data_IF_733737398639
#
_entry.id   IF_733737398639
#
_cell.length_a   1.000
_cell.length_b   1.000
_cell.length_c   1.000
_cell.angle_alpha   90.00
_cell.angle_beta   90.00
_cell.angle_gamma   90.00
#
_symmetry.space_group_name_H-M   'P 1'
#
loop_
_entity.id
_entity.type
_entity.pdbx_description
1 polymer ?
#
# COMPACT_ATOMS: atom_id res chain seq x y z
N UNK A 1 -42.85 5.58 91.04
CA UNK A 1 -41.84 4.92 91.66
C UNK A 1 -41.38 3.66 91.26
N UNK A 2 -40.22 3.71 89.98
CA UNK A 2 -38.93 3.41 90.64
C UNK A 2 -38.39 1.41 90.34
N UNK A 3 -37.38 1.32 89.40
CA UNK A 3 -36.91 1.86 88.93
C UNK A 3 -36.31 1.47 87.33
N UNK A 4 -35.85 2.27 86.65
CA UNK A 4 -34.95 1.95 85.23
C UNK A 4 -34.14 2.15 85.52
N UNK A 5 -33.18 1.61 86.28
CA UNK A 5 -32.06 1.65 85.85
C UNK A 5 -31.07 1.31 84.85
N UNK A 6 -30.61 1.64 83.93
CA UNK A 6 -29.93 1.75 82.90
C UNK A 6 -28.43 1.33 83.59
N UNK A 7 -28.32 0.11 83.89
CA UNK A 7 -26.75 -0.58 84.02
C UNK A 7 -26.49 -0.68 82.47
N UNK A 8 -25.73 0.51 82.00
CA UNK A 8 -24.60 0.26 80.87
C UNK A 8 -23.00 0.06 82.11
N UNK A 9 -23.58 -1.48 82.15
CA UNK A 9 -21.96 -2.15 82.54
C UNK A 9 -21.12 -2.05 81.63
N UNK A 10 -19.73 -0.70 81.80
CA UNK A 10 -18.34 -0.83 80.70
C UNK A 10 -17.66 -2.12 80.23
N UNK A 11 -17.29 -2.50 79.66
CA UNK A 11 -16.71 -3.61 79.16
C UNK A 11 -14.98 -3.76 79.84
N UNK A 12 -14.99 -2.76 80.44
CA UNK A 12 -13.14 -2.63 81.08
C UNK A 12 -13.61 -2.37 82.42
N UNK A 13 -13.39 -3.85 83.27
CA UNK A 13 -13.27 -3.41 84.52
C UNK A 13 -11.83 -3.76 85.31
N UNK A 14 -11.00 -3.93 84.77
CA UNK A 14 -9.54 -3.34 85.54
C UNK A 14 -8.38 -2.03 84.63
N UNK A 15 -8.07 -1.43 85.40
CA UNK A 15 -6.80 -0.66 84.92
C UNK A 15 -6.20 -0.99 83.61
N UNK A 16 -5.89 -2.05 83.79
CA UNK A 16 -4.91 -2.91 82.86
C UNK A 16 -5.69 -3.32 81.40
N UNK A 17 -7.15 -3.65 81.49
CA UNK A 17 -8.09 -3.67 80.08
C UNK A 17 -8.21 -2.19 79.59
N UNK A 18 -8.35 -1.43 80.16
CA UNK A 18 -8.13 0.54 79.66
C UNK A 18 -7.13 0.58 79.00
N UNK A 19 -6.06 0.26 79.73
CA UNK A 19 -4.86 0.31 79.04
C UNK A 19 -4.89 -0.53 77.41
N UNK A 20 -4.96 -1.72 77.62
CA UNK A 20 -4.96 -2.92 76.25
C UNK A 20 -6.30 -2.23 75.21
N UNK A 21 -7.21 -1.50 76.07
CA UNK A 21 -8.82 -1.00 75.09
C UNK A 21 -8.08 -0.15 73.59
N UNK A 22 -7.03 0.96 75.15
CA UNK A 22 -7.35 2.59 74.80
C UNK A 22 -5.61 1.93 73.27
N UNK A 23 -4.98 1.68 73.90
CA UNK A 23 -3.46 1.07 73.14
C UNK A 23 -4.30 0.27 71.77
N UNK A 24 -5.04 -0.50 71.91
CA UNK A 24 -5.43 -1.42 70.69
C UNK A 24 -7.05 -0.56 69.70
N UNK A 25 -7.32 0.39 70.26
CA UNK A 25 -8.10 1.54 69.27
C UNK A 25 -7.13 2.45 68.53
N UNK A 26 -6.01 2.85 69.29
CA UNK A 26 -5.06 3.89 68.87
C UNK A 26 -3.72 3.13 67.79
N UNK A 27 -3.48 1.50 67.62
CA UNK A 27 -3.16 0.82 66.78
C UNK A 27 -3.74 0.46 65.58
N UNK A 28 -4.87 0.17 65.43
CA UNK A 28 -6.08 -0.03 64.61
C UNK A 28 -6.19 1.35 63.50
N UNK A 29 -6.39 2.31 64.11
CA UNK A 29 -6.21 3.72 63.66
C UNK A 29 -4.92 4.12 63.15
N UNK A 30 -3.99 4.38 63.48
CA UNK A 30 -2.54 4.13 63.44
C UNK A 30 -2.57 2.73 61.93
N UNK A 31 -2.63 2.08 61.94
CA UNK A 31 -2.55 0.60 60.59
C UNK A 31 -3.65 0.70 59.94
N UNK A 32 -4.97 1.30 59.99
CA UNK A 32 -5.81 1.88 59.04
C UNK A 32 -5.28 3.27 58.05
N UNK A 33 -4.90 4.26 58.95
CA UNK A 33 -4.59 5.30 58.44
C UNK A 33 -2.85 5.08 57.67
N UNK A 34 -1.90 4.24 57.98
CA UNK A 34 -1.06 3.66 56.81
C UNK A 34 -1.27 2.68 56.04
N UNK A 35 -2.67 2.22 56.15
CA UNK A 35 -3.26 0.95 54.88
C UNK A 35 -3.57 1.88 54.00
N UNK A 36 -4.47 3.18 54.38
CA UNK A 36 -4.94 4.00 53.17
C UNK A 36 -4.00 5.27 53.16
N UNK A 37 -3.00 5.61 53.51
CA UNK A 37 -1.54 6.27 52.64
C UNK A 37 -1.38 5.48 51.70
N UNK A 38 -0.89 4.02 52.03
CA UNK A 38 -0.24 3.75 51.46
C UNK A 38 -0.92 3.36 50.19
N UNK A 39 -2.74 2.90 49.72
CA UNK A 39 -3.51 2.96 48.93
C UNK A 39 -3.78 4.12 48.07
N UNK A 40 -3.73 5.38 48.83
CA UNK A 40 -3.83 6.38 48.30
C UNK A 40 -2.18 6.81 47.03
N UNK A 41 -1.39 6.52 48.11
CA UNK A 41 0.15 6.89 47.41
C UNK A 41 0.64 5.94 46.21
N UNK A 42 0.17 4.41 46.21
CA UNK A 42 0.47 3.49 45.60
C UNK A 42 -0.51 3.35 44.28
N UNK A 43 -1.31 3.82 44.31
CA UNK A 43 -2.27 4.15 43.23
C UNK A 43 -1.57 5.04 42.33
N UNK A 44 -1.23 4.71 41.38
CA UNK A 44 -1.12 5.64 40.04
C UNK A 44 -2.18 6.53 39.80
N UNK A 45 -1.86 7.54 39.96
CA UNK A 45 -3.04 8.94 39.54
C UNK A 45 -2.48 8.69 37.78
N UNK A 46 -3.41 8.06 37.06
CA UNK A 46 -3.89 8.48 35.76
C UNK A 46 -4.57 9.43 35.69
N UNK A 47 -4.01 10.44 35.28
CA UNK A 47 -4.69 11.58 34.33
C UNK A 47 -5.21 11.40 33.38
N UNK A 48 -6.34 12.11 32.63
CA UNK A 48 -7.18 11.68 31.52
C UNK A 48 -5.99 11.96 30.92
N UNK A 49 -5.95 11.06 29.18
CA UNK A 49 -5.04 10.76 28.54
C UNK A 49 -3.46 10.26 28.53
N UNK A 50 -3.52 9.79 29.90
CA UNK A 50 -2.13 8.93 30.27
C UNK A 50 -2.24 7.22 29.19
N UNK A 51 -3.05 7.08 29.11
CA UNK A 51 -3.38 5.93 28.18
C UNK A 51 -3.38 6.02 26.43
N UNK A 52 -2.95 7.91 26.26
CA UNK A 52 -3.50 7.76 24.84
C UNK A 52 -2.32 7.22 24.07
N UNK A 53 -1.31 6.41 24.16
CA UNK A 53 -0.19 5.76 23.96
C UNK A 53 -0.56 4.50 24.06
N UNK A 54 -1.03 3.94 25.08
CA UNK A 54 -1.45 2.44 25.23
C UNK A 54 -1.53 1.75 23.56
N UNK A 55 -1.12 0.43 23.69
CA UNK A 55 -0.85 -0.35 22.23
C UNK A 55 -2.12 -0.48 21.89
N UNK A 56 -3.35 -0.22 23.07
CA UNK A 56 -4.83 -0.62 22.74
C UNK A 56 -5.70 1.17 22.34
N UNK A 57 -5.10 2.01 22.58
CA UNK A 57 -5.68 3.56 22.03
C UNK A 57 -4.92 3.38 20.84
N UNK A 58 -3.87 3.11 20.55
CA UNK A 58 -3.10 3.19 19.28
C UNK A 58 -4.23 1.85 18.19
N UNK A 59 -4.49 1.15 18.57
CA UNK A 59 -5.43 -0.12 17.63
C UNK A 59 -6.45 0.56 17.67
N UNK A 60 -7.08 1.31 18.20
CA UNK A 60 -8.44 1.33 18.30
C UNK A 60 -8.63 2.55 17.27
N UNK A 61 -7.66 3.50 17.36
CA UNK A 61 -7.68 4.47 16.26
C UNK A 61 -6.67 4.49 14.92
N UNK A 62 -6.54 2.99 14.94
CA UNK A 62 -6.01 2.38 13.51
C UNK A 62 -6.69 1.49 12.86
N UNK A 63 -7.97 0.90 13.96
CA UNK A 63 -9.10 -0.05 13.54
C UNK A 63 -9.87 0.82 12.37
N UNK A 64 -10.59 1.54 11.96
CA UNK A 64 -11.04 2.63 10.74
C UNK A 64 -9.89 2.22 9.85
N UNK A 65 -8.89 2.55 9.56
CA UNK A 65 -8.22 1.92 8.35
C UNK A 65 -7.98 0.68 8.04
N UNK A 66 -7.21 -0.30 9.05
CA UNK A 66 -7.80 -1.43 9.19
C UNK A 66 -8.45 -2.49 9.03
N UNK A 67 -9.64 -2.12 9.40
CA UNK A 67 -10.64 -3.12 9.47
C UNK A 67 -11.90 -2.11 8.16
N UNK A 68 -11.86 -0.92 8.21
CA UNK A 68 -12.90 -0.63 7.92
C UNK A 68 -12.40 0.67 6.58
N UNK A 69 -11.17 0.45 5.43
CA UNK A 69 -11.44 1.42 4.52
C UNK A 69 -9.97 0.98 3.42
N UNK A 70 -9.42 -0.06 3.97
CA UNK A 70 -8.11 -0.73 3.04
C UNK A 70 -8.47 -2.27 2.76
N UNK A 71 -8.93 -1.90 1.75
CA UNK A 71 -9.22 -3.31 0.42
C UNK A 71 -7.72 -3.30 0.06
N UNK A 72 -7.14 -4.79 0.42
CA UNK A 72 -5.94 -4.24 0.02
C UNK A 72 -6.02 -5.10 -1.77
N UNK A 73 -6.61 -4.10 -2.75
CA UNK A 73 -6.84 -4.88 -4.06
C UNK A 73 -5.45 -5.60 -4.40
N UNK A 74 -5.23 -6.81 -4.44
CA UNK A 74 -4.21 -7.73 -5.58
C UNK A 74 -3.80 -6.92 -6.54
N UNK A 75 -2.54 -5.89 -6.97
CA UNK A 75 -2.38 -5.62 -8.18
C UNK A 75 -2.47 -6.67 -8.96
N UNK A 76 -2.87 -7.71 -8.99
CA UNK A 76 -2.58 -9.42 -9.73
C UNK A 76 -3.89 -9.73 -10.40
N UNK A 77 -4.74 -9.14 -9.09
CA UNK A 77 -6.38 -9.45 -9.14
C UNK A 77 -6.89 -9.28 -10.29
N UNK A 78 -8.03 -10.39 -10.87
CA UNK A 78 -8.66 -9.82 -12.26
C UNK A 78 -9.55 -8.72 -12.08
N UNK A 79 -9.37 -7.62 -12.81
CA UNK A 79 -9.85 -6.25 -12.37
C UNK A 79 -11.51 -6.33 -13.26
N UNK A 80 -12.51 -6.11 -12.90
CA UNK A 80 -13.71 -6.08 -13.68
C UNK A 80 -14.10 -4.55 -13.73
N UNK A 81 -13.13 -4.66 -15.34
CA UNK A 81 -13.48 -2.97 -16.06
C UNK A 81 -14.57 -2.67 -15.87
N UNK A 82 -14.46 -1.29 -15.18
CA UNK A 82 -16.02 -0.32 -14.97
C UNK A 82 -16.21 -0.14 -16.10
N UNK A 83 -17.75 0.23 -16.75
CA UNK A 83 -18.69 0.83 -17.70
C UNK A 83 -18.39 2.66 -17.64
N UNK A 84 -17.96 3.03 -18.67
CA UNK A 84 -17.86 4.50 -18.73
C UNK A 84 -18.68 5.18 -18.02
N UNK A 85 -20.22 4.73 -18.16
CA UNK A 85 -21.18 5.40 -17.04
C UNK A 85 -21.18 5.42 -15.50
N UNK A 86 -20.30 4.56 -14.88
CA UNK A 86 -19.97 4.31 -13.56
C UNK A 86 -19.03 4.82 -12.93
N UNK A 87 -17.65 4.64 -13.86
CA UNK A 87 -16.82 5.59 -13.65
C UNK A 87 -16.97 7.38 -13.27
N UNK A 88 -17.87 7.38 -14.34
CA UNK A 88 -18.22 9.38 -14.97
C UNK A 88 -19.19 9.33 -13.56
N UNK A 89 -19.97 8.62 -13.26
CA UNK A 89 -20.66 8.71 -11.89
C UNK A 89 -20.18 9.03 -10.56
N UNK A 90 -19.16 7.86 -10.40
CA UNK A 90 -18.09 7.95 -9.10
C UNK A 90 -17.17 9.10 -9.29
N UNK A 91 -16.77 9.60 -10.24
CA UNK A 91 -15.42 10.47 -9.97
C UNK A 91 -15.75 11.69 -10.96
N UNK A 92 -16.06 11.71 -11.94
CA UNK A 92 -16.10 12.74 -13.14
C UNK A 92 -17.64 13.78 -12.75
N UNK A 93 -18.60 13.06 -12.29
CA UNK A 93 -19.73 13.95 -12.32
C UNK A 93 -19.26 15.12 -11.16
N UNK A 94 -18.90 14.81 -10.25
CA UNK A 94 -19.06 16.02 -9.10
C UNK A 94 -18.59 17.31 -10.09
N UNK A 95 -17.63 17.52 -11.23
CA UNK A 95 -17.31 18.46 -11.80
C UNK A 95 -18.06 18.54 -12.88
N UNK A 96 -18.77 17.44 -13.53
CA UNK A 96 -18.64 17.64 -15.07
C UNK A 96 -19.79 17.70 -15.30
N UNK A 97 -20.80 17.45 -14.21
CA UNK A 97 -22.43 18.15 -14.53
C UNK A 97 -22.65 19.65 -14.14
N UNK A 98 -22.35 20.17 -13.05
CA UNK A 98 -22.23 20.84 -12.63
C UNK A 98 -21.22 22.15 -13.39
N UNK A 99 -20.21 22.16 -13.66
CA UNK A 99 -19.22 22.55 -14.72
C UNK A 99 -18.02 23.60 -13.48
N UNK A 100 -18.25 23.14 -12.65
CA UNK A 100 -17.31 22.99 -11.50
C UNK A 100 -15.97 23.63 -11.93
N UNK A 101 -15.05 24.54 -11.22
CA UNK A 101 -14.10 25.09 -11.85
C UNK A 101 -13.65 25.22 -13.37
N UNK A 102 -14.82 25.76 -13.93
CA UNK A 102 -14.82 25.56 -15.54
C UNK A 102 -15.06 24.33 -16.68
N UNK A 103 -15.19 23.55 -15.36
CA UNK A 103 -15.38 21.72 -16.39
C UNK A 103 -16.27 22.53 -17.72
N UNK A 104 -16.06 21.38 -18.28
CA UNK A 104 -17.16 21.50 -19.51
C UNK A 104 -18.33 20.43 -19.48
N UNK A 105 -19.51 21.11 -19.21
CA UNK A 105 -20.23 19.94 -18.78
C UNK A 105 -20.47 19.06 -19.67
N UNK A 106 -20.85 18.12 -18.87
CA UNK A 106 -21.40 16.20 -20.19
C UNK A 106 -22.79 16.94 -20.66
N UNK A 107 -23.61 16.82 -21.94
CA UNK A 107 -24.20 16.91 -22.31
C UNK A 107 -24.01 18.75 -22.68
N UNK A 108 -23.46 19.21 -23.05
CA UNK A 108 -23.25 20.53 -23.43
C UNK A 108 -22.48 20.36 -24.89
N UNK A 109 -23.36 19.94 -25.58
CA UNK A 109 -22.95 20.46 -27.12
C UNK A 109 -22.32 21.49 -27.48
N UNK A 110 -22.34 22.61 -26.95
CA UNK A 110 -22.38 23.98 -27.48
C UNK A 110 -20.21 23.98 -26.84
N UNK A 111 -20.46 23.62 -25.42
CA UNK A 111 -19.14 23.61 -24.62
C UNK A 111 -18.03 22.53 -25.45
N UNK A 112 -18.78 21.54 -25.52
CA UNK A 112 -17.68 20.04 -26.17
C UNK A 112 -17.49 20.53 -27.67
N UNK A 113 -18.01 21.42 -28.75
CA UNK A 113 -17.26 21.44 -29.90
C UNK A 113 -16.09 22.19 -30.13
N UNK A 114 -15.66 22.57 -30.01
CA UNK A 114 -14.34 23.35 -29.82
C UNK A 114 -13.10 22.05 -29.34
N UNK A 115 -14.03 21.39 -28.49
CA UNK A 115 -12.93 20.21 -27.25
C UNK A 115 -13.11 19.38 -28.13
N UNK A 116 -14.07 18.71 -29.07
CA UNK A 116 -14.08 17.50 -30.08
C UNK A 116 -13.30 18.14 -31.46
N UNK A 117 -13.18 19.03 -31.52
CA UNK A 117 -12.40 19.60 -33.00
C UNK A 117 -10.92 19.02 -32.14
N UNK A 118 -10.36 18.93 -31.32
CA UNK A 118 -8.85 18.90 -30.98
C UNK A 118 -8.59 17.01 -31.38
N UNK A 119 -9.37 16.66 -31.63
CA UNK A 119 -9.95 15.33 -31.49
C UNK A 119 -9.42 14.34 -30.58
N UNK A 120 -9.91 13.03 -30.48
CA UNK A 120 -10.19 11.81 -29.20
C UNK A 120 -9.24 11.35 -28.96
N UNK A 121 -7.95 11.87 -28.96
CA UNK A 121 -6.37 11.58 -28.66
C UNK A 121 -6.43 12.27 -27.85
N UNK A 122 -6.58 13.45 -28.41
CA UNK A 122 -6.38 14.90 -26.92
C UNK A 122 -7.24 15.21 -25.84
N UNK A 123 -8.46 14.50 -26.31
CA UNK A 123 -9.42 14.44 -25.05
C UNK A 123 -9.05 13.53 -24.04
N UNK A 124 -8.69 12.67 -24.66
CA UNK A 124 -8.15 11.30 -23.54
C UNK A 124 -6.90 11.51 -22.75
N UNK A 125 -6.16 12.21 -23.55
CA UNK A 125 -4.64 12.30 -23.16
C UNK A 125 -4.54 13.47 -22.10
N UNK A 126 -5.74 14.57 -21.95
CA UNK A 126 -5.96 15.47 -21.16
C UNK A 126 -6.72 14.88 -20.05
N UNK A 127 -7.28 13.81 -19.90
CA UNK A 127 -8.26 12.62 -18.96
C UNK A 127 -7.75 11.81 -18.20
N UNK A 128 -6.45 11.43 -18.94
CA UNK A 128 -5.37 10.66 -18.07
C UNK A 128 -4.28 11.15 -17.62
N UNK A 129 -3.36 12.65 -18.45
CA UNK A 129 -2.71 13.17 -17.83
C UNK A 129 -3.25 14.45 -16.89
N UNK A 130 -4.18 15.11 -17.22
CA UNK A 130 -4.70 16.36 -16.42
C UNK A 130 -4.55 17.27 -17.17
N UNK A 131 -5.64 18.11 -16.89
CA UNK A 131 -5.28 20.03 -17.60
C UNK A 131 -5.75 20.83 -17.21
N UNK A 132 -5.24 22.16 -16.78
CA UNK A 132 -5.25 23.26 -16.16
C UNK A 132 -6.04 22.93 -14.62
N UNK A 133 -7.36 22.99 -13.90
CA UNK A 133 -7.53 22.78 -12.97
C UNK A 133 -8.63 21.24 -12.74
N UNK A 134 -8.01 20.29 -13.84
CA UNK A 134 -8.68 19.02 -13.59
C UNK A 134 -7.28 17.63 -13.56
N UNK A 135 -7.57 17.39 -12.44
CA UNK A 135 -6.84 16.23 -12.16
C UNK A 135 -6.40 15.18 -12.83
N UNK A 136 -5.38 14.33 -13.01
CA UNK A 136 -4.76 13.65 -13.79
C UNK A 136 -6.38 12.06 -13.34
N UNK A 137 -6.54 11.69 -14.57
CA UNK A 137 -7.73 10.33 -14.17
C UNK A 137 -9.13 11.13 -13.41
N UNK A 138 -9.15 12.30 -13.28
CA UNK A 138 -10.43 12.39 -12.54
C UNK A 138 -10.18 12.92 -10.74
N UNK A 139 -8.75 12.55 -10.71
CA UNK A 139 -8.06 12.74 -9.13
C UNK A 139 -8.66 11.02 -8.51
N UNK A 140 -8.63 9.98 -9.14
CA UNK A 140 -8.72 9.01 -8.94
C UNK A 140 -7.61 8.19 -9.57
N UNK A 141 -6.21 7.91 -8.72
CA UNK A 141 -5.65 7.49 -9.33
C UNK A 141 -5.57 5.90 -9.96
N UNK A 142 -6.76 4.93 -8.76
CA UNK A 142 -6.62 4.21 -9.23
C UNK A 142 -7.66 3.18 -9.71
N UNK A 143 -7.92 4.12 -11.18
CA UNK A 143 -8.35 3.99 -11.98
C UNK A 143 -7.60 3.57 -13.10
N UNK A 144 -8.38 2.53 -14.15
CA UNK A 144 -7.63 1.49 -15.02
C UNK A 144 -7.34 2.80 -16.39
N UNK A 145 -6.39 3.03 -17.40
CA UNK A 145 -6.51 3.80 -18.72
C UNK A 145 -7.85 3.88 -19.60
N UNK A 146 -8.07 2.38 -19.22
CA UNK A 146 -9.43 1.81 -20.14
C UNK A 146 -10.87 2.32 -19.72
N UNK A 147 -10.78 2.30 -18.08
CA UNK A 147 -11.61 2.77 -17.35
C UNK A 147 -11.88 4.38 -17.54
N UNK A 148 -10.58 4.93 -17.74
CA UNK A 148 -10.88 6.95 -18.03
C UNK A 148 -11.62 6.79 -19.42
N UNK A 149 -10.85 5.96 -20.33
CA UNK A 149 -11.14 6.05 -21.90
C UNK A 149 -12.75 5.89 -22.18
N UNK A 150 -13.27 5.27 -21.37
CA UNK A 150 -14.72 4.57 -21.30
C UNK A 150 -15.61 5.53 -20.68
N UNK A 151 -15.26 6.44 -19.63
CA UNK A 151 -15.69 7.25 -18.84
C UNK A 151 -15.62 8.54 -20.06
N UNK A 152 -14.68 8.80 -20.75
CA UNK A 152 -14.49 9.88 -22.09
C UNK A 152 -15.03 9.60 -22.81
N UNK A 153 -15.20 8.46 -23.29
CA UNK A 153 -16.72 8.26 -24.26
C UNK A 153 -17.70 8.41 -24.54
N UNK A 154 -18.33 8.04 -23.11
CA UNK A 154 -19.59 8.43 -22.34
C UNK A 154 -20.04 9.59 -22.55
N UNK A 155 -19.04 10.48 -21.64
CA UNK A 155 -18.84 12.07 -21.43
C UNK A 155 -18.87 12.82 -23.26
N UNK A 156 -18.22 12.25 -23.96
CA UNK A 156 -18.13 13.15 -25.43
C UNK A 156 -19.33 12.66 -26.41
N UNK A 157 -19.80 11.58 -26.24
CA UNK A 157 -20.64 11.03 -26.67
C UNK A 157 -22.35 11.24 -26.24
N UNK A 158 -22.48 11.64 -25.23
CA UNK A 158 -23.67 12.59 -24.46
C UNK A 158 -22.99 14.45 -25.14
N UNK A 159 -22.35 14.32 -25.87
CA UNK A 159 -21.82 15.80 -26.12
C UNK A 159 -21.67 16.17 -27.14
N UNK A 160 -22.01 15.53 -28.38
CA UNK A 160 -22.25 15.54 -29.47
C UNK A 160 -21.28 14.36 -30.77
N UNK A 161 -20.78 13.66 -29.88
CA UNK A 161 -19.39 12.92 -30.57
C UNK A 161 -20.49 11.41 -30.76
N UNK A 162 -19.37 10.79 -31.33
CA UNK A 162 -19.85 8.85 -31.45
C UNK A 162 -18.54 8.33 -31.64
N UNK A 163 -18.05 8.41 -30.84
CA UNK A 163 -16.52 7.66 -30.58
C UNK A 163 -17.17 6.29 -29.82
N UNK A 164 -16.75 5.07 -30.47
CA UNK A 164 -16.83 3.58 -30.13
C UNK A 164 -16.02 3.20 -28.98
N UNK A 165 -16.99 3.25 -28.24
CA UNK A 165 -16.38 2.78 -27.13
C UNK A 165 -15.87 1.54 -26.93
N UNK A 166 -13.90 1.26 -26.44
CA UNK A 166 -13.42 0.61 -26.47
C UNK A 166 -13.66 -0.73 -25.93
N UNK A 167 -14.01 -1.90 -26.45
CA UNK A 167 -14.08 -3.05 -25.88
C UNK A 167 -13.02 -3.61 -25.02
N UNK A 168 -13.07 -3.96 -23.90
CA UNK A 168 -11.97 -4.85 -22.97
C UNK A 168 -11.36 -5.13 -23.78
N UNK A 169 -9.96 -5.51 -24.08
CA UNK A 169 -9.39 -6.69 -24.54
C UNK A 169 -9.73 -7.98 -24.74
N UNK A 170 -10.03 -8.62 -25.29
CA UNK A 170 -10.39 -9.96 -24.82
C UNK A 170 -9.39 -10.59 -24.00
N UNK A 171 -9.84 -10.95 -22.97
CA UNK A 171 -8.70 -11.63 -22.17
C UNK A 171 -7.67 -13.11 -23.40
N UNK A 172 -6.51 -12.12 -23.10
CA UNK A 172 -5.65 -13.45 -24.56
C UNK A 172 -5.89 -14.31 -23.47
N UNK A 173 -6.43 -15.51 -24.55
CA UNK A 173 -6.85 -16.77 -24.82
C UNK A 173 -6.00 -17.46 -23.64
N UNK A 174 -6.41 -17.86 -22.60
CA UNK A 174 -5.48 -18.48 -21.77
C UNK A 174 -4.35 -19.37 -22.91
N UNK A 175 -3.11 -19.31 -22.37
CA UNK A 175 -2.35 -19.85 -23.61
C UNK A 175 -2.47 -21.76 -22.55
N UNK A 176 -3.75 -22.39 -24.03
CA UNK A 176 -4.25 -23.07 -23.08
C UNK A 176 -3.46 -24.78 -21.91
N UNK A 177 -3.73 -24.19 -20.88
CA UNK A 177 -3.27 -25.37 -20.20
C UNK A 177 -3.59 -26.60 -21.41
N UNK A 178 -2.33 -27.08 -21.59
CA UNK A 178 -2.13 -28.31 -21.71
C UNK A 178 -2.51 -29.10 -21.02
N UNK A 179 -3.27 -30.10 -21.30
CA UNK A 179 -4.02 -31.74 -20.69
C UNK A 179 -3.08 -32.04 -19.63
N UNK A 180 -3.65 -32.12 -18.46
CA UNK A 180 -2.92 -32.99 -17.59
C UNK A 180 -2.90 -34.32 -17.87
N UNK A 181 -1.45 -34.77 -18.45
CA UNK A 181 -1.33 -36.05 -18.94
C UNK A 181 -1.13 -37.01 -17.36
N UNK A 182 -2.02 -37.65 -16.77
CA UNK A 182 -1.36 -38.80 -16.44
C UNK A 182 -1.08 -38.45 -14.25
N UNK A 183 -2.15 -39.23 -13.75
CA UNK A 183 -1.67 -39.50 -12.29
C UNK A 183 -0.32 -40.28 -12.38
N UNK A 184 0.55 -39.81 -11.32
CA UNK A 184 1.35 -40.70 -10.76
C UNK A 184 1.16 -40.71 -9.53
N UNK A 185 0.57 -41.80 -8.28
CA UNK A 185 0.30 -42.32 -7.00
C UNK A 185 1.54 -41.44 -6.08
N UNK A 186 1.28 -41.36 -4.98
CA UNK A 186 2.17 -40.86 -4.22
C UNK A 186 2.83 -41.49 -3.38
N UNK A 187 4.34 -41.34 -3.20
CA UNK A 187 5.46 -41.86 -2.67
C UNK A 187 5.46 -41.16 -1.42
N UNK A 188 5.38 -42.16 -0.37
CA UNK A 188 5.70 -41.91 0.90
C UNK A 188 6.45 -41.13 1.38
N UNK A 189 6.22 -40.38 2.34
CA UNK A 189 7.60 -39.61 3.61
C UNK A 189 8.31 -40.59 4.28
N UNK A 190 9.54 -40.24 4.10
CA UNK A 190 10.71 -41.40 5.08
C UNK A 190 11.21 -40.18 6.00
N UNK A 191 11.03 -39.61 7.03
CA UNK A 191 11.77 -39.27 8.16
C UNK A 191 12.60 -40.06 8.79
N UNK A 192 13.67 -39.35 9.36
CA UNK A 192 15.09 -39.58 9.26
C UNK A 192 16.10 -40.24 10.41
N UNK A 193 17.29 -41.12 10.34
CA UNK A 193 18.15 -41.40 10.89
C UNK A 193 20.12 -41.43 10.36
N UNK A 194 20.97 -41.08 11.34
CA UNK A 194 21.22 -40.11 11.64
C UNK A 194 22.89 -40.06 11.34
N UNK A 195 23.82 -39.12 11.12
CA UNK A 195 25.31 -38.84 11.92
C UNK A 195 26.72 -38.92 11.86
N UNK A 196 27.40 -38.27 10.93
CA UNK A 196 28.62 -38.19 11.51
C UNK A 196 29.11 -37.14 10.57
N UNK A 197 29.96 -36.70 11.44
CA UNK A 197 30.48 -35.04 11.32
C UNK A 197 32.18 -35.15 10.91
N UNK A 198 32.41 -33.48 9.93
CA UNK A 198 33.70 -32.98 10.26
C UNK A 198 34.49 -33.70 9.20
N UNK A 199 35.70 -32.81 8.62
CA UNK A 199 36.11 -31.29 8.70
C UNK A 199 36.89 -31.31 7.65
N UNK A 200 37.13 -29.85 6.95
CA UNK A 200 36.80 -28.89 5.86
C UNK A 200 38.30 -29.18 5.22
N UNK A 201 38.53 -28.03 4.09
CA UNK A 201 39.44 -27.38 3.29
C UNK A 201 40.25 -27.59 2.28
N UNK A 202 40.88 -27.48 1.32
CA UNK A 202 40.24 -26.08 0.79
C UNK A 202 40.77 -26.15 -1.09
N UNK A 203 40.13 -25.26 -1.70
CA UNK A 203 40.92 -24.54 -3.12
C UNK A 203 40.99 -25.60 -4.24
N UNK A 204 40.27 -25.38 -5.44
CA UNK A 204 40.35 -25.12 -6.67
C UNK A 204 39.24 -24.53 -7.26
N UNK A 205 39.16 -23.12 -7.75
CA UNK A 205 38.40 -22.40 -8.42
C UNK A 205 37.69 -22.66 -9.79
N UNK A 206 36.60 -22.77 -10.07
CA UNK A 206 36.01 -22.63 -11.00
C UNK A 206 34.83 -21.96 -10.95
N UNK A 207 34.73 -20.76 -11.64
CA UNK A 207 33.42 -20.18 -12.35
C UNK A 207 32.43 -20.39 -11.42
N UNK A 208 31.99 -19.09 -10.65
CA UNK A 208 30.18 -18.78 -11.13
C UNK A 208 30.48 -17.27 -11.58
N UNK A 209 30.60 -17.24 -12.93
CA UNK A 209 29.97 -15.65 -13.78
C UNK A 209 28.71 -15.18 -12.58
N UNK A 210 28.47 -13.84 -13.17
CA UNK A 210 27.58 -13.53 -11.93
C UNK A 210 26.02 -14.23 -12.95
N UNK A 211 25.41 -15.00 -11.79
CA UNK A 211 24.16 -15.39 -12.57
C UNK A 211 23.43 -14.53 -13.23
N UNK A 212 23.19 -14.95 -14.44
CA UNK A 212 22.15 -13.99 -15.01
C UNK A 212 20.68 -14.54 -14.26
N UNK A 213 20.07 -13.07 -13.83
CA UNK A 213 18.89 -13.43 -13.29
C UNK A 213 17.93 -13.68 -14.29
N UNK A 214 17.33 -14.48 -14.72
CA UNK A 214 16.86 -15.16 -15.58
C UNK A 214 16.01 -14.35 -16.29
N UNK A 215 15.63 -14.26 -17.36
CA UNK A 215 15.10 -13.09 -18.02
C UNK A 215 13.50 -13.11 -17.70
N UNK A 216 12.82 -13.78 -17.16
CA UNK A 216 12.22 -13.89 -16.34
C UNK A 216 11.52 -13.04 -15.49
N UNK A 217 12.84 -13.11 -14.58
CA UNK A 217 12.99 -12.39 -13.18
C UNK A 217 13.17 -11.30 -13.24
N UNK A 218 14.21 -10.58 -14.75
CA UNK A 218 14.09 -9.31 -15.33
C UNK A 218 12.92 -8.67 -15.72
N UNK A 219 12.23 -9.30 -15.96
CA UNK A 219 10.94 -8.88 -16.60
C UNK A 219 9.98 -8.93 -16.04
N UNK A 220 9.42 -9.51 -14.68
CA UNK A 220 8.80 -9.44 -13.70
C UNK A 220 9.32 -8.09 -12.67
N UNK A 221 10.51 -7.79 -12.23
CA UNK A 221 11.33 -6.88 -11.89
C UNK A 221 10.81 -5.60 -12.75
N UNK A 222 11.25 -5.59 -14.07
CA UNK A 222 10.40 -4.37 -15.18
C UNK A 222 9.03 -4.34 -14.84
N UNK A 223 8.10 -4.87 -14.60
CA UNK A 223 6.43 -5.18 -15.14
C UNK A 223 6.26 -4.53 -13.89
N UNK A 224 6.65 -4.83 -12.64
CA UNK A 224 6.56 -4.11 -11.29
C UNK A 224 6.72 -3.22 -10.76
N UNK A 225 7.89 -2.20 -11.53
CA UNK A 225 8.53 -0.81 -10.99
C UNK A 225 8.76 -0.16 -12.10
N UNK A 226 9.00 -0.58 -13.63
CA UNK A 226 9.88 -0.25 -14.54
C UNK A 226 8.69 0.34 -15.64
N UNK A 227 7.94 -0.69 -15.30
CA UNK A 227 7.47 -0.28 -16.77
C UNK A 227 6.34 0.81 -17.02
N UNK A 228 5.74 1.60 -15.98
CA UNK A 228 5.05 2.34 -15.16
C UNK A 228 5.78 3.87 -15.93
N UNK A 229 6.78 4.10 -15.84
CA UNK A 229 7.38 4.95 -16.89
C UNK A 229 8.09 4.54 -18.10
N UNK A 230 8.95 3.71 -18.27
CA UNK A 230 9.67 3.12 -19.69
C UNK A 230 8.59 2.23 -20.62
N UNK A 231 7.09 2.30 -20.24
CA UNK A 231 6.72 1.11 -20.91
C UNK A 231 5.81 2.11 -21.68
N UNK A 232 5.70 3.96 -21.83
CA UNK A 232 5.12 4.86 -22.49
C UNK A 232 6.48 6.04 -22.68
N UNK A 233 7.68 5.99 -21.21
CA UNK A 233 8.73 6.65 -21.93
C UNK A 233 8.12 8.57 -21.10
N UNK A 234 7.38 7.68 -19.83
CA UNK A 234 6.66 9.17 -19.16
C UNK A 234 8.01 9.89 -18.46
N UNK A 235 7.74 11.50 -18.55
CA UNK A 235 8.50 11.82 -18.37
C UNK A 235 10.16 12.23 -18.45
N UNK A 236 9.97 11.65 -19.70
CA UNK A 236 11.44 11.70 -20.69
C UNK A 236 12.08 10.44 -20.60
N UNK A 237 11.64 9.07 -19.79
CA UNK A 237 12.26 8.02 -19.38
C UNK A 237 12.30 7.66 -21.42
N UNK A 238 13.17 6.79 -21.61
CA UNK A 238 13.49 5.54 -22.19
C UNK A 238 12.72 4.71 -22.68
N UNK A 239 11.85 5.13 -24.05
CA UNK A 239 10.62 3.91 -23.98
C UNK A 239 11.36 2.20 -24.50
N UNK A 240 10.58 1.64 -23.36
CA UNK A 240 10.89 -0.10 -23.82
C UNK A 240 10.57 -0.23 -25.13
N UNK A 241 11.90 -1.37 -25.96
CA UNK A 241 11.32 -1.51 -27.36
C UNK A 241 12.16 -0.72 -28.20
N UNK A 242 12.05 0.58 -27.99
CA UNK A 242 12.36 1.63 -28.79
C UNK A 242 13.75 2.01 -28.94
N UNK A 243 14.45 1.03 -30.33
CA UNK A 243 15.39 1.15 -30.26
C UNK A 243 16.31 2.59 -30.94
N UNK A 244 15.46 3.32 -31.51
CA UNK A 244 15.87 4.68 -31.03
C UNK A 244 16.44 5.41 -30.36
N UNK A 245 15.53 5.85 -29.38
CA UNK A 245 15.93 6.10 -27.77
C UNK A 245 16.51 5.73 -26.95
N UNK A 246 17.27 4.36 -27.01
CA UNK A 246 18.28 3.70 -26.49
C UNK A 246 19.59 3.71 -27.32
N UNK A 247 19.72 3.89 -28.35
CA UNK A 247 20.81 3.60 -28.90
C UNK A 247 22.23 4.61 -28.39
N UNK A 248 22.20 5.82 -28.34
CA UNK A 248 22.76 6.81 -27.34
C UNK A 248 22.80 6.12 -25.63
N UNK A 249 22.58 5.73 -25.47
CA UNK A 249 22.64 5.47 -23.58
C UNK A 249 23.10 3.42 -24.07
N UNK A 250 22.74 3.03 -24.88
CA UNK A 250 23.44 1.85 -25.14
C UNK A 250 25.19 2.31 -25.25
N UNK A 251 25.74 3.13 -26.10
CA UNK A 251 26.73 3.78 -26.04
C UNK A 251 27.51 4.10 -24.81
N UNK A 252 27.13 4.62 -23.43
CA UNK A 252 27.41 4.81 -22.56
C UNK A 252 27.69 3.94 -21.17
N UNK A 253 27.26 2.35 -21.94
CA UNK A 253 27.78 1.16 -21.21
C UNK A 253 26.87 0.58 -20.09
N UNK A 254 26.56 -0.65 -19.80
CA UNK A 254 25.82 -1.20 -18.82
C UNK A 254 26.19 -0.28 -17.53
N UNK A 255 27.21 -0.26 -17.19
CA UNK A 255 27.83 -0.23 -15.76
C UNK A 255 27.21 1.27 -15.41
N UNK A 256 27.02 2.05 -16.21
CA UNK A 256 25.98 3.66 -16.14
C UNK A 256 24.88 3.64 -16.14
N UNK A 257 24.29 2.40 -16.87
CA UNK A 257 22.66 2.06 -16.99
C UNK A 257 22.63 1.78 -15.59
N UNK A 258 23.39 0.86 -14.50
CA UNK A 258 22.88 -0.16 -13.41
C UNK A 258 23.38 0.76 -12.55
N UNK A 259 23.82 2.22 -12.76
CA UNK A 259 24.51 2.90 -11.92
C UNK A 259 23.03 3.92 -11.10
N UNK A 260 22.65 4.57 -12.52
CA UNK A 260 21.60 5.16 -12.96
C UNK A 260 20.26 5.26 -12.45
N UNK A 261 19.88 3.48 -12.62
CA UNK A 261 18.80 3.07 -11.95
C UNK A 261 18.78 2.42 -10.87
N UNK A 262 20.36 2.30 -9.94
CA UNK A 262 19.77 1.92 -8.73
C UNK A 262 19.77 3.41 -7.68
N UNK A 263 21.07 4.54 -8.20
CA UNK A 263 20.83 5.73 -7.29
C UNK A 263 20.21 6.72 -7.81
N UNK A 264 19.21 6.61 -9.14
CA UNK A 264 18.93 7.42 -9.37
C UNK A 264 19.41 8.54 -10.74
N UNK A 265 18.62 9.08 -11.61
CA UNK A 265 19.50 9.71 -12.62
C UNK A 265 18.13 11.39 -12.97
N UNK A 266 18.95 12.16 -12.66
CA UNK A 266 18.38 13.65 -13.12
C UNK A 266 19.24 14.06 -14.35
N UNK A 267 18.12 14.10 -15.62
CA UNK A 267 18.90 14.91 -16.94
C UNK A 267 18.27 15.66 -16.78
N UNK A 268 18.45 16.59 -18.03
CA UNK A 268 18.12 18.05 -18.91
C UNK A 268 16.47 16.89 -19.51
N UNK A 269 16.14 16.13 -20.02
CA UNK A 269 15.38 15.72 -20.60
C UNK A 269 14.15 14.89 -19.97
N UNK A 270 14.97 14.03 -18.84
CA UNK A 270 13.82 13.34 -17.66
C UNK A 270 14.35 12.71 -15.97
N UNK A 271 13.62 12.41 -15.72
CA UNK A 271 13.94 11.88 -14.15
C UNK A 271 13.67 10.68 -13.84
N UNK A 272 14.42 9.86 -13.33
CA UNK A 272 14.23 8.16 -12.94
C UNK A 272 14.59 8.17 -11.25
N UNK A 273 13.88 7.92 -10.53
CA UNK A 273 14.08 7.83 -8.65
C UNK A 273 14.88 6.38 -8.62
N UNK A 274 15.56 6.69 -7.71
CA UNK A 274 16.43 5.12 -7.30
C UNK A 274 15.69 3.99 -7.25
N UNK A 275 16.65 3.47 -7.74
CA UNK A 275 15.89 2.23 -7.80
C UNK A 275 14.53 1.88 -8.98
N UNK A 276 14.07 2.97 -9.42
CA UNK A 276 12.77 3.10 -10.52
C UNK A 276 11.88 3.49 -9.40
N UNK A 277 11.96 3.99 -7.92
CA UNK A 277 11.05 3.93 -7.03
C UNK A 277 10.49 2.75 -6.42
N UNK A 278 11.00 1.88 -6.77
CA UNK A 278 10.67 0.38 -5.99
C UNK A 278 11.71 0.36 -4.82
N UNK A 279 11.34 -0.58 -3.70
CA UNK A 279 12.09 -1.24 -3.00
C UNK A 279 12.75 -2.61 -2.97
N UNK A 280 13.00 -2.84 -4.47
CA UNK A 280 13.58 -4.50 -4.75
C UNK A 280 15.00 -4.00 -5.03
N UNK A 281 15.57 -5.31 -4.22
CA UNK A 281 16.85 -5.87 -4.33
C UNK A 281 17.80 -5.31 -5.82
N UNK A 282 18.72 -4.99 -5.63
CA UNK A 282 19.68 -4.01 -6.65
C UNK A 282 19.92 -5.68 -7.80
N UNK A 283 19.68 -6.59 -7.44
CA UNK A 283 20.02 -7.70 -8.31
C UNK A 283 18.81 -7.76 -9.22
N UNK A 284 17.61 -7.49 -8.56
CA UNK A 284 16.55 -7.34 -9.64
C UNK A 284 16.46 -6.30 -10.17
N UNK A 285 17.12 -5.39 -9.77
CA UNK A 285 16.92 -3.77 -10.49
C UNK A 285 18.04 -3.68 -11.38
N UNK A 286 19.07 -4.37 -11.39
CA UNK A 286 19.94 -4.88 -12.66
C UNK A 286 19.43 -5.82 -13.39
N UNK A 287 18.52 -6.91 -12.60
CA UNK A 287 18.22 -7.68 -13.98
C UNK A 287 16.91 -7.03 -14.72
N UNK A 288 15.80 -6.20 -14.50
CA UNK A 288 15.62 -5.16 -15.15
C UNK A 288 16.09 -4.62 -15.94
N UNK A 289 16.84 -4.17 -15.49
CA UNK A 289 17.95 -2.94 -17.04
C UNK A 289 18.50 -4.00 -17.77
N UNK A 290 18.84 -5.19 -17.68
CA UNK A 290 19.34 -6.27 -18.59
C UNK A 290 18.07 -6.90 -19.76
N UNK A 291 16.69 -7.00 -19.40
CA UNK A 291 15.31 -6.99 -19.79
C UNK A 291 15.44 -5.67 -20.60
N UNK A 292 15.37 -4.55 -20.24
CA UNK A 292 15.05 -3.68 -21.54
C UNK A 292 16.10 -3.40 -22.18
N UNK A 293 17.29 -3.86 -21.65
CA UNK A 293 18.35 -3.16 -22.65
C UNK A 293 18.21 -5.02 -23.56
N UNK A 294 17.68 -5.96 -23.27
CA UNK A 294 17.71 -7.00 -24.44
C UNK A 294 17.09 -6.27 -25.37
N UNK A 295 15.10 -5.89 -25.14
CA UNK A 295 14.45 -5.91 -25.84
C UNK A 295 15.06 -4.73 -27.40
N UNK A 296 15.53 -4.00 -27.13
CA UNK A 296 16.53 -3.04 -28.17
C UNK A 296 17.48 -3.36 -28.88
N UNK A 297 18.65 -4.72 -28.24
CA UNK A 297 19.50 -5.06 -29.38
C UNK A 297 19.08 -5.61 -30.31
#
# INVERSE_FOLDING_TARGET
MSDAHNEHQSLIRTPKQLVVAVTGFFLVIVLGIILLVVFVTSTATTGAGTDSQSAEAISNRIRPVSEEGFTLVDANAPRVLQAGGAVYAATCAACHDSGMAGAPKTGDNAAWGARLAQGYDTILKHAIEGIRAMPAKGGNPDLDNLEVERAVVFMTNKSGASFKEPAEPAPAPAAAEAPAAGAAAPATAAAPAPGAAATPAPSAATTAAPAIASADAGKKAYDSACIACHGAGIAGAPKFGDKAAWTARLGQGGNVMYEHALKGFQGKTGFMPPKGGSTLPDADVKAAVDYMVAAVK
#
